data_IF_847394077867
#
_entry.id   IF_847394077867
#
_cell.length_a   1.000
_cell.length_b   1.000
_cell.length_c   1.000
_cell.angle_alpha   90.00
_cell.angle_beta   90.00
_cell.angle_gamma   90.00
#
_symmetry.space_group_name_H-M   'P 1'
#
loop_
_entity.id
_entity.type
_entity.pdbx_description
1 polymer ?
#
# COMPACT_ATOMS: atom_id res chain seq x y z
N UNK A 1 7.06 -21.54 10.96
CA UNK A 1 5.39 -21.61 10.86
C UNK A 1 5.09 -21.17 9.84
N UNK A 2 5.60 -21.13 8.50
CA UNK A 2 5.43 -21.26 6.67
C UNK A 2 3.74 -21.50 6.38
N UNK A 3 2.77 -20.72 6.91
CA UNK A 3 1.13 -21.02 6.77
C UNK A 3 0.44 -20.33 5.74
N UNK A 4 0.31 -18.78 5.65
CA UNK A 4 -0.05 -18.80 4.61
C UNK A 4 0.25 -18.11 3.25
N UNK A 5 0.51 -18.69 2.47
CA UNK A 5 0.28 -18.49 1.33
C UNK A 5 -0.35 -17.35 0.95
N UNK A 6 -0.05 -15.97 0.51
CA UNK A 6 -0.23 -14.78 0.33
C UNK A 6 -1.41 -14.89 -1.12
N UNK A 7 -2.25 -15.18 -0.65
CA UNK A 7 -3.86 -14.71 -1.87
C UNK A 7 -3.21 -13.39 -2.46
N UNK A 8 -2.57 -13.26 -3.11
CA UNK A 8 -2.22 -12.06 -3.88
C UNK A 8 -3.46 -12.44 -5.13
N UNK A 9 -4.44 -11.29 -5.20
CA UNK A 9 -5.64 -11.25 -6.22
C UNK A 9 -4.53 -11.03 -7.41
N UNK A 10 -4.79 -11.52 -8.71
CA UNK A 10 -4.43 -10.83 -10.10
C UNK A 10 -4.75 -9.68 -10.18
N UNK A 11 -3.72 -8.80 -10.64
CA UNK A 11 -3.95 -7.41 -10.63
C UNK A 11 -4.21 -7.12 -11.87
N UNK A 12 -5.25 -6.87 -12.78
CA UNK A 12 -5.93 -6.36 -14.03
C UNK A 12 -6.20 -4.88 -14.22
N UNK A 13 -5.24 -4.50 -15.05
CA UNK A 13 -5.71 -3.63 -15.63
C UNK A 13 -6.24 -3.69 -17.40
N UNK A 14 -7.28 -3.27 -17.76
CA UNK A 14 -8.03 -3.03 -19.01
C UNK A 14 -7.32 -1.79 -19.63
N UNK A 15 -6.64 -1.70 -20.61
CA UNK A 15 -6.10 -0.55 -21.82
C UNK A 15 -7.18 0.18 -22.42
N UNK A 16 -7.36 1.17 -22.48
CA UNK A 16 -7.95 2.14 -22.98
C UNK A 16 -7.95 2.74 -24.17
N UNK A 17 -8.04 3.56 -24.93
CA UNK A 17 -7.84 3.96 -25.96
C UNK A 17 -7.17 5.74 -25.35
N UNK A 18 -7.32 5.40 -23.92
CA UNK A 18 -6.89 7.09 -23.33
C UNK A 18 -4.67 7.03 -23.08
N UNK A 19 -4.52 5.79 -23.57
CA UNK A 19 -2.93 5.80 -23.68
C UNK A 19 -2.41 4.55 -22.67
N UNK A 20 -1.40 3.83 -23.40
CA UNK A 20 -0.82 2.79 -22.75
C UNK A 20 -0.27 3.34 -21.13
N UNK A 21 0.94 4.26 -21.33
CA UNK A 21 1.40 5.13 -19.87
C UNK A 21 0.28 5.22 -18.84
N UNK A 22 -0.60 5.67 -18.93
CA UNK A 22 -1.85 6.09 -18.15
C UNK A 22 -2.42 4.64 -17.36
N UNK A 23 -2.26 3.17 -18.44
CA UNK A 23 -2.73 2.11 -17.94
C UNK A 23 -1.43 1.70 -17.54
N UNK A 24 -0.49 1.73 -17.76
CA UNK A 24 1.18 1.29 -16.59
C UNK A 24 0.82 2.34 -15.28
N UNK A 25 0.35 3.45 -15.45
CA UNK A 25 0.72 4.49 -14.05
C UNK A 25 -0.61 3.92 -12.81
N UNK A 26 -2.00 3.27 -13.67
CA UNK A 26 -2.54 2.86 -12.81
C UNK A 26 -2.28 1.64 -12.22
N UNK A 27 -1.61 0.39 -12.90
CA UNK A 27 -1.52 -0.38 -12.46
C UNK A 27 -0.60 -0.22 -11.37
N UNK A 28 0.59 0.65 -11.50
CA UNK A 28 1.36 1.10 -10.56
C UNK A 28 0.64 1.04 -8.69
N UNK A 29 0.18 2.18 -9.39
CA UNK A 29 -0.94 2.65 -8.27
C UNK A 29 -1.87 1.47 -7.72
N UNK A 30 -2.44 0.69 -8.21
CA UNK A 30 -3.14 -0.55 -8.19
C UNK A 30 -2.11 -1.91 -7.15
N UNK A 31 -1.53 -1.78 -7.51
CA UNK A 31 -0.37 -2.40 -6.99
C UNK A 31 0.55 -2.14 -5.88
N UNK A 32 0.58 -0.74 -5.38
CA UNK A 32 0.79 0.29 -4.09
C UNK A 32 -0.63 -0.23 -3.26
N UNK A 33 -1.87 0.31 -3.72
CA UNK A 33 -2.74 -0.15 -2.58
C UNK A 33 -2.99 -1.36 -1.93
N UNK A 34 -3.26 -2.41 -3.02
CA UNK A 34 -2.86 -3.70 -2.18
C UNK A 34 -2.12 -4.07 -1.69
N UNK A 35 -0.91 -2.98 -1.23
CA UNK A 35 0.69 -3.77 -0.39
C UNK A 35 1.26 -4.66 -0.59
N UNK A 36 1.08 -4.80 -1.74
CA UNK A 36 1.68 -6.50 -2.37
C UNK A 36 3.51 -6.41 -1.79
N UNK A 37 3.58 -5.58 -2.53
CA UNK A 37 4.94 -5.48 -2.55
C UNK A 37 5.82 -4.86 -0.67
N UNK A 38 5.38 -4.53 -0.41
CA UNK A 38 5.21 -4.25 1.25
C UNK A 38 5.16 -6.11 1.90
N UNK A 39 4.21 -6.38 1.94
CA UNK A 39 3.91 -7.78 1.89
C UNK A 39 4.64 -8.94 2.09
N UNK A 40 5.32 -8.73 0.69
CA UNK A 40 6.70 -9.60 -0.47
C UNK A 40 7.85 -8.79 1.09
N UNK A 41 8.04 -7.75 1.25
CA UNK A 41 9.50 -7.42 1.68
C UNK A 41 8.95 -7.64 3.15
N UNK A 42 8.40 -7.64 3.99
CA UNK A 42 8.05 -7.98 5.62
C UNK A 42 8.25 -9.73 6.00
N UNK A 43 8.08 -10.34 4.72
CA UNK A 43 8.39 -12.27 4.38
C UNK A 43 9.11 -12.74 4.04
N UNK A 44 10.10 -11.97 3.42
CA UNK A 44 11.53 -11.99 3.03
C UNK A 44 12.59 -12.79 4.08
N UNK A 45 12.72 -11.91 5.08
CA UNK A 45 13.34 -12.69 6.41
C UNK A 45 12.76 -12.91 7.65
N UNK A 46 12.43 -13.80 8.70
CA UNK A 46 11.56 -14.37 9.27
C UNK A 46 11.81 -13.29 10.66
N UNK A 47 10.48 -13.02 11.02
CA UNK A 47 10.48 -11.52 12.30
C UNK A 47 9.82 -12.32 13.45
N UNK A 48 10.56 -12.05 14.58
CA UNK A 48 10.06 -12.41 15.49
C UNK A 48 8.65 -11.99 16.13
N UNK A 49 7.60 -12.62 16.24
CA UNK A 49 6.56 -11.79 16.57
C UNK A 49 6.10 -10.51 17.12
N UNK A 50 6.52 -10.34 18.22
CA UNK A 50 6.74 -9.33 18.98
C UNK A 50 7.47 -8.23 18.20
N UNK A 51 7.93 -8.28 17.39
CA UNK A 51 8.82 -7.57 16.84
C UNK A 51 7.59 -7.21 15.36
N UNK A 52 7.07 -8.19 14.85
CA UNK A 52 5.99 -7.64 13.73
C UNK A 52 4.35 -7.02 14.03
N UNK A 53 4.26 -6.98 15.63
CA UNK A 53 3.62 -6.68 16.29
C UNK A 53 3.80 -4.88 16.79
N UNK A 54 4.85 -4.78 16.79
CA UNK A 54 5.48 -2.99 17.47
C UNK A 54 5.95 -2.48 16.19
N UNK A 55 6.13 -3.14 15.27
CA UNK A 55 6.29 -2.24 13.64
C UNK A 55 5.22 -2.28 12.96
N UNK A 56 3.98 -3.03 13.17
CA UNK A 56 2.51 -3.02 12.64
C UNK A 56 1.78 -1.64 13.71
N UNK A 57 2.02 -1.75 14.72
CA UNK A 57 1.62 -0.61 15.56
C UNK A 57 2.11 0.52 15.47
N UNK A 58 3.59 1.27 15.48
CA UNK A 58 3.96 2.21 15.22
C UNK A 58 3.74 2.30 13.62
N UNK A 59 3.45 1.61 12.83
CA UNK A 59 3.19 2.09 11.55
C UNK A 59 1.57 2.60 11.07
N UNK A 60 0.85 1.79 12.00
CA UNK A 60 -0.66 2.18 12.00
C UNK A 60 -0.49 3.87 12.93
N UNK A 61 -0.20 4.22 13.53
CA UNK A 61 -0.22 5.49 14.71
C UNK A 61 0.33 6.37 13.22
N UNK A 62 1.65 6.11 12.55
CA UNK A 62 2.15 6.95 11.53
C UNK A 62 0.98 7.27 10.40
N UNK A 63 0.40 6.20 9.78
CA UNK A 63 -0.90 6.49 9.22
C UNK A 63 -1.79 7.57 9.93
N UNK A 64 -2.32 7.23 10.91
CA UNK A 64 -3.33 8.13 11.84
C UNK A 64 -3.02 9.51 11.60
N UNK A 65 -1.62 9.37 11.91
CA UNK A 65 -1.15 10.97 12.12
C UNK A 65 -1.15 11.99 10.87
N UNK A 66 -0.67 10.90 10.05
CA UNK A 66 -0.90 11.42 8.24
C UNK A 66 -1.98 12.15 7.80
N UNK A 67 -3.38 11.07 8.46
CA UNK A 67 -4.30 11.22 8.09
C UNK A 67 -5.34 12.42 8.71
N UNK A 68 -5.02 12.53 9.96
CA UNK A 68 -4.95 14.07 10.75
C UNK A 68 -4.44 15.23 10.26
N UNK A 69 -3.05 14.86 9.46
CA UNK A 69 -2.63 16.06 9.27
C UNK A 69 -3.60 16.34 7.53
N UNK A 70 -4.33 15.84 6.96
CA UNK A 70 -4.51 15.71 5.30
C UNK A 70 -5.59 16.22 5.98
N UNK A 71 -6.80 16.01 6.76
CA UNK A 71 -7.98 16.17 7.46
C UNK A 71 -7.97 17.84 7.88
N UNK A 72 -6.95 17.75 8.99
CA UNK A 72 -7.42 19.47 9.54
C UNK A 72 -6.33 20.71 8.57
N UNK A 73 -5.77 20.06 7.18
CA UNK A 73 -5.65 21.14 6.47
C UNK A 73 -6.67 22.01 5.60
N UNK A 74 -6.35 23.21 5.38
CA UNK A 74 -7.51 24.06 4.58
C UNK A 74 -7.45 23.49 3.43
N UNK A 75 -8.69 23.77 2.51
CA UNK A 75 -8.82 23.15 1.53
C UNK A 75 -8.27 24.74 0.17
N UNK A 76 -6.77 23.94 -0.51
CA UNK A 76 -6.06 24.82 -1.09
C UNK A 76 -7.37 25.77 -2.43
N UNK A 77 -7.00 26.94 -2.30
CA UNK A 77 -7.88 28.02 -3.00
C UNK A 77 -6.57 27.50 -4.11
N UNK A 78 -7.19 27.21 -5.23
CA UNK A 78 -6.80 27.00 -6.51
C UNK A 78 -7.61 28.19 -7.55
N UNK A 79 -6.64 29.59 -7.63
CA UNK A 79 -6.98 30.39 -8.40
C UNK A 79 -6.84 30.37 -9.82
#
# INVERSE_FOLDING_TARGET
MPSEAVQCKPLEVVVSDRGIERAIKMLKRKLASEGVLRELKMRRHYMKPSVKRRKKQAEAARRRRKRAKLDAAPPKQNG
#
